data_IF_182998323671
#
_entry.id   IF_182998323671
#
_cell.length_a   1.000
_cell.length_b   1.000
_cell.length_c   1.000
_cell.angle_alpha   90.00
_cell.angle_beta   90.00
_cell.angle_gamma   90.00
#
_symmetry.space_group_name_H-M   'P 1'
#
loop_
_entity.id
_entity.type
_entity.pdbx_description
1 polymer ?
#
# COMPACT_ATOMS: atom_id res chain seq x y z
N UNK A 1 19.58 -1.19 24.60
CA UNK A 1 19.67 -0.23 25.74
C UNK A 1 19.36 1.55 24.94
N UNK A 2 20.19 1.93 24.39
CA UNK A 2 20.14 3.34 23.85
C UNK A 2 19.38 3.90 23.63
N UNK A 3 18.65 3.19 22.52
CA UNK A 3 16.83 3.20 21.93
C UNK A 3 15.88 3.78 23.11
N UNK A 4 15.80 3.49 24.34
CA UNK A 4 14.64 3.71 24.95
C UNK A 4 15.21 4.51 26.30
N UNK A 5 16.78 4.91 26.30
CA UNK A 5 17.23 5.85 27.83
C UNK A 5 16.77 7.26 27.59
N UNK A 6 16.42 8.04 26.60
CA UNK A 6 16.21 9.25 26.71
C UNK A 6 14.77 9.62 26.06
N UNK A 7 13.54 8.40 25.83
CA UNK A 7 12.44 8.49 24.72
C UNK A 7 11.44 9.26 26.23
N UNK A 8 11.83 9.74 27.36
CA UNK A 8 10.83 10.14 28.36
C UNK A 8 10.83 11.49 28.08
N UNK A 9 12.20 12.26 28.57
CA UNK A 9 13.13 13.49 28.22
C UNK A 9 12.39 13.89 26.78
N UNK A 10 13.17 13.07 25.95
CA UNK A 10 12.46 13.11 24.64
C UNK A 10 10.71 13.65 24.54
N UNK A 11 9.86 12.74 24.93
CA UNK A 11 8.35 12.84 24.74
C UNK A 11 7.90 14.22 25.53
N UNK A 12 8.73 14.92 26.72
CA UNK A 12 8.15 16.11 27.39
C UNK A 12 8.61 16.78 26.60
N UNK A 13 9.53 17.02 26.29
CA UNK A 13 10.56 17.98 25.21
C UNK A 13 9.42 18.50 23.90
N UNK A 14 8.68 17.50 23.27
CA UNK A 14 8.01 17.18 22.30
C UNK A 14 6.34 17.86 22.91
N UNK A 15 6.29 17.31 24.13
CA UNK A 15 4.77 18.03 24.64
C UNK A 15 4.99 19.28 24.87
N UNK A 16 6.11 19.95 25.68
CA UNK A 16 6.15 21.29 25.76
C UNK A 16 5.74 21.86 24.03
N UNK A 17 6.77 21.79 22.77
CA UNK A 17 6.62 22.46 22.01
C UNK A 17 5.32 22.20 21.13
N UNK A 18 4.65 20.73 21.45
CA UNK A 18 2.84 20.66 20.95
C UNK A 18 2.40 21.77 21.39
N UNK A 19 2.33 22.29 22.60
CA UNK A 19 1.22 22.55 23.71
C UNK A 19 1.80 24.35 23.44
N UNK A 20 2.90 24.56 23.35
CA UNK A 20 3.53 26.26 22.72
C UNK A 20 2.87 26.39 21.17
N UNK A 21 2.23 25.41 20.09
CA UNK A 21 2.14 25.02 19.36
C UNK A 21 0.40 24.95 18.99
N UNK A 22 -0.50 25.16 20.13
CA UNK A 22 -1.21 24.88 20.52
C UNK A 22 -1.91 23.31 19.45
N UNK A 23 -1.31 22.65 19.50
CA UNK A 23 -1.10 21.63 18.64
C UNK A 23 -1.50 20.14 19.42
N UNK A 24 -1.00 19.80 20.65
CA UNK A 24 -1.03 19.00 21.42
C UNK A 24 -2.18 17.98 21.33
N UNK A 25 -3.74 18.89 21.51
CA UNK A 25 -4.87 17.87 21.34
C UNK A 25 -4.83 17.40 19.77
N UNK A 26 -4.26 18.05 19.21
CA UNK A 26 -4.29 16.91 17.87
C UNK A 26 -3.56 15.67 17.72
N UNK A 27 -2.75 15.51 18.50
CA UNK A 27 -1.60 14.97 18.45
C UNK A 27 -1.92 14.15 19.70
N UNK A 28 -2.59 14.18 20.69
CA UNK A 28 -3.37 13.17 21.68
C UNK A 28 -4.28 12.59 20.83
N UNK A 29 -5.28 12.86 20.00
CA UNK A 29 -5.97 12.30 19.12
C UNK A 29 -5.58 11.48 18.16
N UNK A 30 -3.88 11.11 17.61
CA UNK A 30 -3.49 10.86 17.05
C UNK A 30 -2.98 9.16 17.25
N UNK A 31 -2.45 9.72 18.50
CA UNK A 31 -1.99 8.79 19.65
C UNK A 31 -3.00 7.84 19.97
N UNK A 32 -4.27 7.98 20.46
CA UNK A 32 -5.33 7.52 20.76
C UNK A 32 -5.73 6.71 19.58
N UNK A 33 -5.80 7.23 18.32
CA UNK A 33 -5.96 6.40 16.71
C UNK A 33 -4.97 5.08 16.71
N UNK A 34 -3.71 5.64 16.84
CA UNK A 34 -2.63 4.53 16.86
C UNK A 34 -3.04 3.29 18.14
N UNK A 35 -3.36 3.76 19.17
CA UNK A 35 -3.39 2.36 20.21
C UNK A 35 -4.35 1.73 19.79
N UNK A 36 -5.88 2.44 19.49
CA UNK A 36 -7.30 1.63 19.25
C UNK A 36 -6.97 0.97 17.89
N UNK A 37 -6.02 1.23 17.01
CA UNK A 37 -5.81 0.83 15.49
C UNK A 37 -5.76 -0.98 15.60
N UNK A 38 -6.37 -2.13 14.87
CA UNK A 38 -6.24 -3.07 14.67
C UNK A 38 -5.03 -3.35 14.13
N UNK A 39 -4.46 -4.32 14.35
CA UNK A 39 -3.31 -5.66 14.11
C UNK A 39 -3.56 -5.66 12.19
N UNK A 40 -2.38 -5.35 11.41
CA UNK A 40 -2.41 -5.13 10.08
C UNK A 40 -3.37 -5.95 9.32
N UNK A 41 -4.51 -6.13 9.02
CA UNK A 41 -4.70 -7.57 8.31
C UNK A 41 -4.21 -8.34 7.32
N UNK A 42 -4.19 -9.46 7.33
CA UNK A 42 -3.68 -10.71 6.74
C UNK A 42 -4.13 -10.48 5.47
N UNK A 43 -3.18 -10.37 4.52
CA UNK A 43 -4.02 -9.42 3.30
C UNK A 43 -4.24 -11.34 2.15
N UNK A 44 -5.28 -11.19 1.43
CA UNK A 44 -5.89 -12.45 1.26
C UNK A 44 -5.50 -13.64 0.44
N UNK A 45 -4.47 -12.73 -0.48
CA UNK A 45 -3.33 -13.16 -1.72
C UNK A 45 -2.19 -12.92 -1.42
N UNK A 46 -1.35 -13.11 -0.07
CA UNK A 46 0.01 -12.13 0.03
C UNK A 46 1.35 -12.52 -1.44
N UNK A 47 0.60 -13.94 -1.67
CA UNK A 47 1.79 -14.69 -2.55
C UNK A 47 1.82 -13.61 -4.21
N UNK A 48 1.19 -12.74 -4.08
CA UNK A 48 0.99 -11.82 -5.08
C UNK A 48 2.04 -10.68 -5.01
N UNK A 49 2.71 -10.68 -4.21
CA UNK A 49 3.84 -9.35 -3.61
C UNK A 49 4.85 -10.23 -3.91
N UNK A 50 5.14 -11.37 -4.53
CA UNK A 50 6.54 -12.40 -4.67
C UNK A 50 7.34 -11.05 -5.71
N UNK A 51 8.19 -10.78 -5.28
CA UNK A 51 9.31 -10.12 -6.45
C UNK A 51 9.02 -10.63 -7.66
N UNK A 52 9.26 -10.00 -9.01
CA UNK A 52 9.67 -10.70 -9.92
C UNK A 52 8.28 -10.68 -10.64
N UNK A 53 6.89 -10.31 -10.21
CA UNK A 53 5.63 -10.99 -10.50
C UNK A 53 5.99 -10.14 -11.92
N UNK A 54 6.31 -8.84 -12.00
CA UNK A 54 6.02 -7.87 -13.43
C UNK A 54 6.38 -8.86 -14.60
N UNK A 55 7.29 -9.78 -14.50
CA UNK A 55 7.27 -10.87 -15.21
C UNK A 55 6.79 -12.09 -16.01
N UNK A 56 5.73 -12.40 -14.86
CA UNK A 56 4.69 -13.40 -15.05
C UNK A 56 3.04 -13.06 -15.93
N UNK A 57 2.98 -13.79 -16.73
CA UNK A 57 2.06 -13.40 -18.05
C UNK A 57 1.00 -14.33 -17.90
N UNK A 58 0.76 -15.35 -17.28
CA UNK A 58 0.19 -16.59 -17.44
C UNK A 58 -0.35 -17.19 -16.34
N UNK A 59 -1.69 -17.22 -15.78
CA UNK A 59 -2.12 -17.63 -15.33
C UNK A 59 -1.93 -19.16 -14.67
N UNK A 60 -1.49 -20.01 -15.45
CA UNK A 60 -0.01 -21.27 -15.01
C UNK A 60 0.75 -20.75 -14.18
N UNK A 61 1.77 -20.04 -14.78
CA UNK A 61 2.84 -19.68 -14.20
C UNK A 61 2.33 -18.87 -12.93
N UNK A 62 1.78 -18.01 -12.54
CA UNK A 62 0.79 -17.86 -11.13
C UNK A 62 0.16 -19.19 -9.90
N UNK A 63 -0.31 -20.30 -10.67
CA UNK A 63 -1.03 -21.13 -9.88
C UNK A 63 0.68 -21.47 -9.14
N UNK A 64 1.29 -21.66 -10.29
CA UNK A 64 3.09 -22.72 -9.50
C UNK A 64 3.69 -21.64 -8.50
N UNK A 65 3.46 -20.28 -8.85
CA UNK A 65 4.34 -19.43 -7.71
C UNK A 65 3.07 -19.32 -6.66
N UNK A 66 1.71 -19.62 -6.75
CA UNK A 66 0.64 -19.53 -5.59
C UNK A 66 1.38 -20.54 -4.53
N UNK A 67 1.53 -22.04 -5.35
CA UNK A 67 1.52 -23.07 -4.52
C UNK A 67 3.14 -23.45 -3.78
N UNK A 68 4.24 -22.83 -4.25
CA UNK A 68 5.55 -22.86 -3.68
C UNK A 68 5.32 -21.90 -2.80
N UNK A 69 4.83 -20.59 -3.06
CA UNK A 69 4.99 -19.35 -2.04
C UNK A 69 4.06 -20.27 -0.49
N UNK A 70 2.77 -20.58 -0.97
CA UNK A 70 2.03 -21.54 0.15
C UNK A 70 2.94 -22.22 1.12
N UNK A 71 3.69 -23.50 0.71
CA UNK A 71 4.70 -24.34 0.83
C UNK A 71 5.92 -23.48 1.22
N UNK A 72 6.36 -22.65 0.88
CA UNK A 72 7.29 -21.70 1.76
C UNK A 72 7.10 -21.08 2.75
N UNK A 73 5.83 -20.74 3.01
CA UNK A 73 5.30 -19.77 4.37
C UNK A 73 4.67 -21.23 5.39
N UNK A 74 4.49 -22.07 4.98
CA UNK A 74 4.09 -23.52 5.71
C UNK A 74 5.41 -23.69 6.38
N UNK A 75 6.48 -24.01 5.79
CA UNK A 75 8.02 -24.70 6.14
C UNK A 75 8.27 -23.33 6.83
N UNK A 76 8.75 -22.58 6.29
CA UNK A 76 9.36 -21.33 7.11
C UNK A 76 8.39 -21.18 8.28
N UNK A 77 7.42 -20.95 8.94
CA UNK A 77 6.52 -21.10 10.04
C UNK A 77 6.85 -22.16 11.16
N UNK A 78 7.10 -23.32 10.42
CA UNK A 78 7.52 -24.65 11.42
C UNK A 78 8.54 -24.62 11.54
N UNK A 79 9.51 -23.93 11.41
CA UNK A 79 11.30 -23.91 11.71
C UNK A 79 11.02 -22.72 11.84
N UNK A 80 10.79 -21.73 12.39
CA UNK A 80 10.80 -20.12 12.82
C UNK A 80 12.38 -19.46 11.62
N UNK A 81 11.90 -19.53 10.62
CA UNK A 81 12.64 -19.06 9.66
C UNK A 81 11.80 -18.14 8.93
N UNK A 82 12.90 -16.83 8.07
CA UNK A 82 12.35 -16.08 7.33
C UNK A 82 12.20 -16.50 6.16
N UNK A 83 10.54 -17.01 5.37
CA UNK A 83 10.40 -16.92 4.45
C UNK A 83 11.27 -16.74 3.17
N UNK A 84 12.13 -15.81 3.09
CA UNK A 84 12.64 -15.54 1.70
C UNK A 84 14.20 -16.15 2.07
N UNK A 85 14.52 -16.36 3.08
CA UNK A 85 15.89 -16.93 3.51
C UNK A 85 15.49 -18.71 3.29
N UNK A 86 14.38 -18.87 3.63
CA UNK A 86 14.25 -20.29 2.65
C UNK A 86 14.14 -20.91 1.56
N UNK A 87 13.69 -19.97 0.54
CA UNK A 87 13.40 -19.98 -0.56
C UNK A 87 13.27 -18.56 -1.03
N UNK A 88 14.22 -18.21 -1.77
CA UNK A 88 14.11 -16.73 -2.16
C UNK A 88 12.66 -16.86 -3.39
N UNK A 89 12.41 -15.37 -3.19
CA UNK A 89 10.75 -15.18 -4.21
C UNK A 89 12.08 -15.16 -5.72
N UNK A 90 13.06 -14.75 -6.16
CA UNK A 90 13.79 -14.99 -7.46
C UNK A 90 13.72 -16.44 -8.39
N UNK A 91 13.83 -17.81 -7.16
CA UNK A 91 14.33 -19.40 -7.63
C UNK A 91 12.99 -19.19 -7.46
N UNK A 92 11.72 -19.05 -6.49
CA UNK A 92 10.44 -19.16 -7.21
C UNK A 92 9.85 -18.39 -8.69
N UNK A 93 10.42 -17.65 -8.79
CA UNK A 93 10.12 -17.02 -10.37
C UNK A 93 10.85 -18.03 -11.22
N UNK A 94 11.66 -18.35 -11.10
CA UNK A 94 13.00 -19.05 -11.92
C UNK A 94 12.11 -20.76 -12.89
N UNK A 95 11.67 -20.76 -11.26
CA UNK A 95 10.79 -22.43 -11.15
C UNK A 95 9.97 -22.65 -12.12
N UNK A 96 9.04 -21.06 -11.67
CA UNK A 96 7.37 -20.70 -12.75
C UNK A 96 7.77 -20.66 -13.84
N UNK A 97 9.17 -20.27 -14.65
CA UNK A 97 9.12 -19.83 -15.82
C UNK A 97 10.35 -20.92 -16.75
N UNK A 98 10.41 -21.99 -15.69
CA UNK A 98 11.42 -23.14 -16.25
C UNK A 98 10.60 -24.67 -16.61
N UNK A 99 10.69 -25.64 -16.78
CA UNK A 99 10.03 -26.90 -17.29
C UNK A 99 10.83 -27.61 -16.77
N UNK A 100 11.13 -27.84 -15.39
CA UNK A 100 12.66 -28.85 -14.65
C UNK A 100 11.65 -29.98 -14.61
N UNK A 101 12.31 -31.44 -14.54
CA UNK A 101 11.61 -33.03 -14.11
C UNK A 101 11.83 -33.56 -12.81
N UNK A 102 13.57 -32.69 -12.74
CA UNK A 102 14.05 -33.63 -12.14
C UNK A 102 15.07 -32.45 -10.80
N UNK A 103 15.89 -33.24 -9.87
CA UNK A 103 16.41 -32.20 -8.93
C UNK A 103 17.86 -31.67 -9.86
N UNK A 104 18.14 -32.43 -10.54
CA UNK A 104 19.41 -31.78 -11.36
C UNK A 104 19.16 -30.86 -12.04
N UNK A 105 17.78 -31.11 -12.93
CA UNK A 105 17.50 -29.42 -13.57
C UNK A 105 17.12 -28.30 -12.91
N UNK A 106 16.44 -28.72 -11.75
CA UNK A 106 16.07 -27.31 -10.80
C UNK A 106 17.57 -26.69 -10.12
N UNK A 107 18.32 -27.56 -9.71
CA UNK A 107 19.62 -27.39 -8.88
C UNK A 107 20.86 -26.41 -10.48
N UNK A 108 20.68 -26.66 -11.52
CA UNK A 108 20.83 -25.69 -12.39
C UNK A 108 20.23 -25.10 -13.17
N UNK A 109 19.47 -24.14 -12.64
CA UNK A 109 18.31 -22.56 -12.59
C UNK A 109 20.06 -21.80 -12.26
N UNK A 110 20.04 -20.84 -12.56
CA UNK A 110 20.78 -19.74 -12.42
C UNK A 110 20.78 -19.45 -11.06
N UNK A 111 19.13 -18.95 -10.77
CA UNK A 111 19.03 -18.21 -9.21
C UNK A 111 18.76 -19.34 -8.51
N UNK A 112 18.82 -20.43 -8.82
CA UNK A 112 19.00 -21.48 -7.64
C UNK A 112 20.15 -22.03 -7.11
N UNK A 113 21.09 -21.64 -8.60
CA UNK A 113 22.47 -22.41 -8.01
C UNK A 113 23.22 -20.92 -7.25
N UNK A 114 22.64 -19.99 -7.43
CA UNK A 114 23.04 -18.49 -7.01
C UNK A 114 22.59 -18.33 -5.61
N UNK A 115 21.69 -18.70 -5.13
CA UNK A 115 20.62 -18.67 -3.97
C UNK A 115 20.28 -19.66 -3.11
N UNK A 116 20.41 -20.85 -2.77
CA UNK A 116 20.49 -21.94 -2.34
C UNK A 116 21.89 -22.67 -2.32
N UNK A 117 22.23 -22.16 -0.95
CA UNK A 117 23.74 -21.94 -0.36
C UNK A 117 23.85 -23.10 0.46
N UNK A 118 23.35 -22.72 2.12
CA UNK A 118 23.27 -23.47 3.39
C UNK A 118 22.60 -25.29 3.35
N UNK A 119 22.42 -25.81 4.06
CA UNK A 119 22.50 -27.29 3.89
C UNK A 119 20.83 -26.79 4.50
N UNK A 120 19.97 -26.36 5.07
CA UNK A 120 18.60 -26.24 5.27
C UNK A 120 18.03 -25.79 4.12
N UNK A 121 18.52 -25.17 3.15
CA UNK A 121 18.02 -24.54 1.80
C UNK A 121 17.75 -26.36 0.77
N UNK A 122 19.29 -26.65 1.12
CA UNK A 122 19.39 -27.84 0.51
C UNK A 122 18.32 -28.90 0.99
N UNK A 123 17.87 -29.32 2.28
CA UNK A 123 17.06 -30.58 2.21
C UNK A 123 16.02 -30.09 2.41
N UNK A 124 15.13 -29.02 1.76
CA UNK A 124 13.96 -29.07 0.87
C UNK A 124 14.04 -28.94 -0.60
N UNK A 125 15.08 -28.95 -1.43
CA UNK A 125 14.90 -29.34 -2.80
C UNK A 125 14.02 -30.42 -3.14
N UNK A 126 13.96 -31.38 -2.52
CA UNK A 126 12.91 -32.46 -3.11
C UNK A 126 11.44 -31.94 -2.62
N UNK A 127 11.05 -31.50 -1.78
CA UNK A 127 9.88 -30.79 -1.43
C UNK A 127 9.56 -29.56 -2.26
N UNK A 128 10.37 -29.06 -2.94
CA UNK A 128 10.44 -27.87 -3.94
C UNK A 128 10.20 -28.30 -5.20
N UNK A 129 11.04 -29.48 -5.50
CA UNK A 129 10.57 -30.16 -6.75
C UNK A 129 9.15 -31.18 -6.84
N UNK A 130 8.49 -31.60 -5.82
CA UNK A 130 7.09 -31.88 -5.85
C UNK A 130 6.57 -31.06 -5.53
N UNK A 131 6.34 -29.81 -5.27
CA UNK A 131 5.54 -28.86 -5.24
C UNK A 131 5.42 -28.61 -6.24
N UNK A 132 6.42 -27.95 -7.37
CA UNK A 132 6.28 -27.37 -8.34
C UNK A 132 5.99 -28.70 -9.62
N UNK A 133 5.43 -29.70 -9.50
CA UNK A 133 5.59 -30.55 -10.45
C UNK A 133 4.38 -31.13 -10.03
N UNK A 134 3.96 -30.94 -8.65
CA UNK A 134 2.16 -30.99 -8.63
C UNK A 134 1.22 -29.84 -8.99
N UNK A 135 2.21 -28.53 -8.45
CA UNK A 135 1.39 -27.42 -9.30
C UNK A 135 1.37 -27.51 -11.02
N UNK A 136 2.34 -28.18 -11.37
CA UNK A 136 1.88 -28.55 -13.47
C UNK A 136 1.21 -28.94 -13.47
N UNK A 137 0.65 -29.82 -12.59
CA UNK A 137 -0.49 -31.09 -13.15
C UNK A 137 -1.79 -30.40 -12.34
N UNK A 138 -1.86 -29.06 -12.10
CA UNK A 138 -3.37 -28.22 -12.09
C UNK A 138 -4.05 -28.12 -13.30
N UNK A 139 -5.46 -28.79 -13.00
CA UNK A 139 -6.07 -28.07 -13.94
C UNK A 139 -6.21 -26.28 -14.18
N UNK A 140 -7.10 -26.13 -15.38
CA UNK A 140 -6.65 -24.82 -15.94
C UNK A 140 -8.15 -24.02 -15.17
N UNK A 141 -9.29 -24.76 -14.42
CA UNK A 141 -10.05 -24.09 -13.40
C UNK A 141 -9.59 -23.84 -12.22
N UNK A 142 -8.66 -24.27 -12.16
CA UNK A 142 -7.74 -24.17 -10.62
C UNK A 142 -6.93 -23.11 -10.26
N UNK A 143 -6.19 -22.74 -11.79
CA UNK A 143 -5.08 -21.43 -11.89
C UNK A 143 -6.41 -20.40 -11.24
N UNK A 144 -4.91 -19.47 -10.48
CA UNK A 144 -5.69 -17.75 -10.11
C UNK A 144 -5.94 -16.74 -11.54
N UNK A 145 -6.48 -16.15 -11.28
CA UNK A 145 -6.74 -14.58 -12.12
C UNK A 145 -5.31 -14.02 -11.86
N UNK A 146 -5.30 -13.70 -13.47
CA UNK A 146 -4.06 -12.77 -13.56
C UNK A 146 -4.26 -11.35 -12.90
N UNK A 147 -5.41 -10.99 -12.61
CA UNK A 147 -6.17 -9.33 -12.13
C UNK A 147 -6.95 -10.06 -10.77
N UNK A 148 -6.57 -9.72 -9.61
CA UNK A 148 -7.39 -9.68 -8.53
C UNK A 148 -8.37 -8.70 -8.72
N UNK A 149 -9.35 -9.10 -8.60
CA UNK A 149 -10.62 -8.09 -8.41
C UNK A 149 -10.19 -7.08 -6.79
N UNK A 150 -9.28 -5.95 -7.38
CA UNK A 150 -9.18 -5.36 -5.81
C UNK A 150 -10.22 -4.22 -5.71
N UNK A 151 -10.17 -4.31 -4.33
CA UNK A 151 -11.39 -2.78 -3.84
C UNK A 151 -10.62 -1.43 -3.80
N UNK A 152 -9.68 -1.47 -4.78
CA UNK A 152 -8.90 -0.48 -4.60
C UNK A 152 -9.39 0.95 -5.40
N UNK A 153 -9.30 2.10 -4.83
CA UNK A 153 -9.47 2.90 -6.53
C UNK A 153 -8.74 2.84 -7.52
N UNK A 154 -9.38 3.33 -8.70
CA UNK A 154 -8.39 3.47 -10.05
C UNK A 154 -7.29 4.21 -9.68
N UNK A 155 -6.22 3.68 -10.37
CA UNK A 155 -4.93 5.00 -10.40
C UNK A 155 -5.41 5.96 -10.61
N UNK A 156 -4.55 7.39 -10.01
CA UNK A 156 -5.55 8.32 -10.00
C UNK A 156 -5.13 8.94 -11.75
N UNK A 157 -4.10 8.38 -12.35
CA UNK A 157 -3.48 8.78 -13.93
C UNK A 157 -4.21 7.98 -15.04
N UNK A 158 -5.54 7.33 -14.51
CA UNK A 158 -6.52 7.04 -15.37
C UNK A 158 -7.80 8.02 -15.31
N UNK A 159 -7.52 9.28 -13.97
CA UNK A 159 -9.00 9.49 -13.96
C UNK A 159 -9.18 10.70 -14.96
N UNK A 160 -8.29 11.66 -15.04
CA UNK A 160 -7.87 12.42 -15.85
C UNK A 160 -8.49 12.19 -17.40
N UNK A 161 -8.46 11.06 -17.59
CA UNK A 161 -9.06 10.43 -19.10
C UNK A 161 -10.57 9.66 -19.22
N UNK A 162 -11.06 9.07 -17.85
CA UNK A 162 -12.23 8.45 -17.82
C UNK A 162 -12.63 8.40 -16.83
N UNK A 163 -12.78 9.45 -15.61
CA UNK A 163 -12.96 10.30 -14.92
C UNK A 163 -12.90 11.71 -14.43
N UNK A 164 -13.27 12.84 -15.19
CA UNK A 164 -12.58 13.72 -15.59
C UNK A 164 -13.27 14.72 -14.46
N UNK A 165 -14.16 14.83 -13.89
CA UNK A 165 -15.49 15.32 -12.88
C UNK A 165 -14.33 14.96 -11.19
N UNK A 166 -14.21 13.49 -11.60
CA UNK A 166 -13.26 13.14 -10.25
C UNK A 166 -11.83 13.57 -10.30
N UNK A 167 -11.00 13.96 -11.38
CA UNK A 167 -10.16 14.32 -11.28
C UNK A 167 -9.84 16.02 -10.92
N UNK A 168 -10.99 16.72 -11.29
CA UNK A 168 -11.30 17.65 -11.03
C UNK A 168 -11.12 18.24 -9.15
N UNK A 169 -12.38 17.11 -8.74
CA UNK A 169 -12.53 16.95 -7.18
C UNK A 169 -11.28 17.26 -6.94
N UNK A 170 -10.64 16.04 -7.18
CA UNK A 170 -9.20 15.84 -6.90
C UNK A 170 -8.57 16.94 -6.60
N UNK A 171 -7.76 17.50 -8.00
CA UNK A 171 -6.76 18.55 -7.76
C UNK A 171 -7.53 19.84 -7.28
N UNK A 172 -8.73 20.37 -7.09
CA UNK A 172 -8.97 21.61 -6.04
C UNK A 172 -8.97 20.75 -4.56
N UNK A 173 -8.88 19.71 -4.61
CA UNK A 173 -9.20 18.98 -2.63
C UNK A 173 -7.53 19.16 -2.21
N UNK A 174 -6.91 18.87 -2.92
CA UNK A 174 -5.18 18.90 -3.20
C UNK A 174 -4.77 20.16 -3.11
N UNK A 175 -5.00 21.35 -3.51
CA UNK A 175 -4.53 22.36 -3.53
C UNK A 175 -5.29 23.15 -2.14
N UNK A 176 -5.93 22.85 -2.19
CA UNK A 176 -7.00 23.37 -0.40
C UNK A 176 -6.28 22.96 0.59
N UNK A 177 -6.12 21.67 0.55
CA UNK A 177 -5.61 21.13 1.50
C UNK A 177 -4.02 21.52 1.90
N UNK A 178 -3.41 21.86 0.84
CA UNK A 178 -2.32 22.50 0.50
C UNK A 178 -1.61 23.90 1.23
N UNK A 179 -2.81 24.58 1.04
CA UNK A 179 -3.08 25.66 1.72
C UNK A 179 -3.39 25.77 3.35
N UNK A 180 -4.02 24.75 3.67
CA UNK A 180 -4.62 24.72 5.15
C UNK A 180 -3.00 23.68 5.83
N UNK A 181 -2.46 22.85 5.24
CA UNK A 181 -1.34 22.42 5.31
C UNK A 181 -0.15 23.19 5.93
N UNK A 182 -0.14 24.44 5.18
CA UNK A 182 0.48 25.82 5.13
C UNK A 182 0.27 26.84 6.43
N UNK A 183 -0.96 26.93 5.96
CA UNK A 183 -1.40 27.75 7.21
C UNK A 183 -1.27 27.18 8.51
N UNK A 184 -1.31 25.54 8.89
CA UNK A 184 -0.82 25.06 9.88
C UNK A 184 0.17 24.80 10.70
N UNK A 185 1.01 25.21 9.58
CA UNK A 185 2.49 24.87 9.92
C UNK A 185 2.76 23.30 9.77
N UNK A 186 1.85 22.50 9.17
CA UNK A 186 2.04 20.84 9.33
C UNK A 186 2.93 20.35 8.37
N UNK A 187 3.23 19.30 8.17
CA UNK A 187 3.05 18.37 6.78
C UNK A 187 1.56 17.95 5.98
N UNK A 188 1.71 17.95 4.57
CA UNK A 188 0.05 17.40 4.27
C UNK A 188 -0.15 16.44 4.61
N UNK A 189 1.29 15.50 4.50
CA UNK A 189 1.02 13.84 5.14
C UNK A 189 0.20 13.49 6.09
N UNK A 190 0.53 14.68 7.31
CA UNK A 190 0.38 14.72 8.29
C UNK A 190 -1.56 15.01 9.15
N UNK A 191 -1.47 16.22 7.79
CA UNK A 191 -2.95 16.87 7.77
C UNK A 191 -4.07 15.46 7.39
N UNK A 192 -4.06 14.88 6.18
CA UNK A 192 -4.81 13.98 6.23
C UNK A 192 -4.12 12.83 4.91
N UNK A 193 -4.54 11.26 4.85
CA UNK A 193 -3.57 10.53 4.20
C UNK A 193 -4.44 10.76 2.72
N UNK A 194 -3.55 10.63 1.96
CA UNK A 194 -4.04 10.39 0.36
C UNK A 194 -5.05 9.70 0.18
N UNK A 195 -5.28 8.49 0.40
CA UNK A 195 -6.19 7.81 0.43
C UNK A 195 -7.93 8.07 0.27
N UNK A 196 -8.10 8.88 1.96
CA UNK A 196 -8.91 9.22 2.32
C UNK A 196 -9.44 10.30 1.36
N UNK A 197 -8.75 11.53 0.74
CA UNK A 197 -9.13 12.42 0.01
C UNK A 197 -9.34 12.08 -1.39
N UNK A 198 -9.05 10.92 -1.88
CA UNK A 198 -9.28 9.95 -3.24
C UNK A 198 -10.53 9.51 -2.63
N UNK A 199 -10.94 8.76 -1.68
CA UNK A 199 -12.29 7.84 -1.44
C UNK A 199 -13.36 8.94 -1.10
N UNK A 200 -13.07 10.49 -0.99
CA UNK A 200 -14.53 11.45 -1.21
C UNK A 200 -14.27 11.86 -2.61
N UNK A 201 -13.24 11.99 -3.36
CA UNK A 201 -13.35 12.97 -4.54
C UNK A 201 -14.24 11.69 -5.60
N UNK A 202 -14.36 10.09 -5.59
CA UNK A 202 -14.19 9.02 -6.47
C UNK A 202 -15.91 8.45 -6.05
N UNK A 203 -16.64 8.77 -7.04
CA UNK A 203 -18.03 7.71 -6.47
C UNK A 203 -18.47 7.11 -6.97
N UNK A 204 -17.34 6.14 -7.39
CA UNK A 204 -17.73 4.91 -8.46
C UNK A 204 -17.93 5.49 -10.08
N UNK A 205 -17.63 6.47 -10.49
CA UNK A 205 -17.48 6.85 -12.24
C UNK A 205 -19.31 7.40 -12.15
N UNK A 206 -19.78 8.03 -10.95
CA UNK A 206 -20.83 8.49 -10.60
C UNK A 206 -21.00 9.76 -10.24
N UNK A 207 -19.78 10.63 -10.70
CA UNK A 207 -19.66 11.68 -9.89
C UNK A 207 -20.35 12.61 -10.29
N UNK A 208 -21.06 13.86 -9.30
CA UNK A 208 -22.04 14.72 -9.98
C UNK A 208 -21.57 15.84 -9.52
N UNK A 209 -21.58 17.43 -9.81
CA UNK A 209 -21.28 18.82 -8.94
C UNK A 209 -21.97 19.09 -8.08
N UNK A 210 -21.64 18.88 -7.22
CA UNK A 210 -22.14 19.22 -5.58
C UNK A 210 -22.57 20.59 -5.26
N UNK A 211 -23.34 21.15 -4.68
CA UNK A 211 -23.21 22.25 -4.14
C UNK A 211 -22.93 22.69 -2.73
N UNK A 212 -22.21 23.23 -2.27
CA UNK A 212 -22.47 23.71 -0.96
C UNK A 212 -23.54 23.66 0.23
N UNK A 213 -23.66 23.02 0.72
CA UNK A 213 -25.07 22.47 1.64
C UNK A 213 -24.24 22.03 2.99
N UNK A 214 -25.23 22.46 4.07
CA UNK A 214 -24.93 21.39 5.45
C UNK A 214 -25.00 19.84 5.26
N UNK A 215 -25.98 19.11 4.46
CA UNK A 215 -25.90 17.90 4.19
C UNK A 215 -24.45 17.39 3.65
N UNK A 216 -24.01 18.26 2.85
CA UNK A 216 -22.73 17.91 1.97
C UNK A 216 -21.91 17.41 3.03
N UNK A 217 -21.93 18.85 3.76
CA UNK A 217 -20.41 18.73 4.81
C UNK A 217 -20.71 17.76 5.88
N UNK A 218 -21.65 17.53 6.22
CA UNK A 218 -22.28 16.01 7.06
C UNK A 218 -21.92 15.23 6.42
N UNK A 219 -21.98 14.56 5.08
CA UNK A 219 -21.85 13.64 4.30
C UNK A 219 -20.50 13.47 4.26
N UNK A 220 -19.66 14.09 3.89
CA UNK A 220 -18.08 14.36 3.84
C UNK A 220 -17.58 13.87 5.21
N UNK A 221 -17.84 14.42 6.39
CA UNK A 221 -17.25 14.47 7.42
C UNK A 221 -17.72 13.04 8.23
N UNK A 222 -18.99 11.91 7.72
CA UNK A 222 -19.55 10.78 8.02
C UNK A 222 -18.24 10.04 7.11
N UNK A 223 -18.43 10.47 5.87
CA UNK A 223 -17.20 9.31 4.81
C UNK A 223 -15.50 9.52 5.29
N UNK A 224 -15.24 10.76 6.07
CA UNK A 224 -13.87 10.63 6.86
C UNK A 224 -13.56 9.97 7.99
N UNK A 225 -14.75 10.23 9.16
CA UNK A 225 -14.69 9.36 9.98
C UNK A 225 -15.00 7.59 10.09
N UNK A 226 -15.97 7.48 9.05
CA UNK A 226 -15.81 6.00 8.55
C UNK A 226 -14.51 5.17 8.30
N UNK A 227 -13.93 5.94 7.65
CA UNK A 227 -12.45 6.04 6.66
C UNK A 227 -11.06 6.15 7.67
N UNK A 228 -11.86 6.64 8.92
CA UNK A 228 -10.59 6.31 10.25
C UNK A 228 -9.63 7.97 10.43
N UNK A 229 -10.13 9.02 9.52
CA UNK A 229 -9.64 10.44 9.80
C UNK A 229 -9.89 11.10 11.34
N UNK A 230 -9.20 11.35 11.95
CA UNK A 230 -9.29 11.92 13.34
C UNK A 230 -10.30 13.31 13.14
N UNK A 231 -11.20 13.75 14.72
CA UNK A 231 -11.80 14.30 14.51
C UNK A 231 -11.23 15.87 14.11
N UNK A 232 -9.59 16.07 14.73
CA UNK A 232 -9.30 17.58 14.09
C UNK A 232 -8.87 17.65 12.77
N UNK A 233 -8.73 16.14 12.36
CA UNK A 233 -8.51 16.47 10.59
C UNK A 233 -9.79 16.70 9.75
N UNK A 234 -10.98 15.70 10.32
CA UNK A 234 -12.44 16.25 10.00
C UNK A 234 -12.14 17.78 10.22
N UNK A 235 -12.71 18.09 11.43
CA UNK A 235 -12.69 19.78 11.18
C UNK A 235 -11.56 20.63 10.21
N UNK A 236 -10.45 20.06 10.57
CA UNK A 236 -10.09 21.30 9.27
C UNK A 236 -10.23 20.99 7.95
N UNK A 237 -10.64 19.47 7.64
CA UNK A 237 -10.51 19.29 6.01
C UNK A 237 -11.76 19.20 5.37
N UNK A 238 -12.69 18.74 6.36
CA UNK A 238 -14.13 18.66 5.33
C UNK A 238 -14.59 19.45 4.64
N UNK A 239 -14.55 21.06 5.12
CA UNK A 239 -15.09 22.09 4.53
C UNK A 239 -14.36 22.37 3.17
N UNK A 240 -12.83 22.46 3.07
CA UNK A 240 -12.03 21.90 1.43
C UNK A 240 -12.06 20.95 0.55
N UNK A 241 -12.56 20.04 1.12
CA UNK A 241 -13.29 18.80 0.65
C UNK A 241 -14.56 18.74 -0.15
N UNK A 242 -15.46 18.90 0.82
CA UNK A 242 -16.86 19.79 0.32
C UNK A 242 -16.74 20.78 -1.02
N UNK A 243 -16.06 21.70 -0.78
CA UNK A 243 -15.78 22.70 -1.61
C UNK A 243 -15.42 22.08 -3.24
N UNK A 244 -14.66 21.31 -2.98
CA UNK A 244 -13.67 20.86 -3.91
C UNK A 244 -14.72 19.73 -4.89
N UNK A 245 -15.17 18.88 -4.44
CA UNK A 245 -16.76 18.41 -4.70
C UNK A 245 -17.80 19.25 -5.93
N UNK A 246 -17.67 20.77 -5.78
CA UNK A 246 -18.54 21.70 -6.75
C UNK A 246 -17.60 22.22 -8.22
N UNK A 247 -16.69 21.33 -7.96
CA UNK A 247 -15.65 22.09 -9.05
C UNK A 247 -15.94 20.85 -10.27
N UNK A 248 -16.25 21.66 -11.70
CA UNK A 248 -15.94 20.77 -12.33
C UNK A 248 -14.63 20.60 -13.71
N UNK A 249 -14.02 21.90 -13.59
CA UNK A 249 -12.60 21.68 -14.14
C UNK A 249 -11.53 21.70 -13.39
N UNK A 250 -10.62 20.78 -13.31
CA UNK A 250 -9.00 20.17 -12.62
C UNK A 250 -8.48 22.37 -12.87
N UNK A 251 -7.62 22.09 -11.70
CA UNK A 251 -6.50 23.63 -11.69
C UNK A 251 -5.70 23.05 -12.85
N UNK A 252 -5.03 24.00 -13.29
CA UNK A 252 -4.16 23.46 -13.70
C UNK A 252 -3.00 22.86 -13.20
N UNK A 253 -2.29 22.28 -13.37
CA UNK A 253 -1.15 21.26 -12.88
C UNK A 253 -0.07 22.81 -12.13
N UNK A 254 -0.44 22.85 -10.77
CA UNK A 254 0.79 23.37 -10.07
C UNK A 254 2.39 22.95 -10.55
N UNK A 255 2.89 24.17 -11.24
CA UNK A 255 4.78 23.93 -11.73
C UNK A 255 5.06 22.33 -10.79
N UNK A 256 5.88 21.68 -11.15
CA UNK A 256 6.56 20.73 -10.37
C UNK A 256 7.59 21.43 -9.38
N UNK A 257 7.31 21.96 -8.08
CA UNK A 257 8.71 21.79 -7.44
C UNK A 257 9.65 21.65 -7.52
N UNK A 258 10.28 22.18 -8.24
CA UNK A 258 11.81 21.75 -8.78
C UNK A 258 12.28 20.81 -6.90
N UNK A 259 12.33 19.92 -6.89
CA UNK A 259 13.15 19.24 -5.70
C UNK A 259 14.54 19.70 -6.38
N UNK A 260 14.82 20.11 -5.42
CA UNK A 260 16.70 20.87 -5.81
C UNK A 260 17.51 19.76 -4.94
N UNK A 261 17.53 19.15 -5.54
CA UNK A 261 18.84 18.39 -5.10
C UNK A 261 19.29 17.06 -5.82
N UNK A 262 19.96 17.99 -7.19
CA UNK A 262 20.84 17.40 -8.07
C UNK A 262 22.01 18.80 -8.78
N UNK A 263 22.00 19.36 -8.11
CA UNK A 263 23.30 20.70 -8.86
C UNK A 263 24.36 20.86 -7.33
N UNK A 264 25.56 20.17 -7.20
CA UNK A 264 26.40 19.98 -6.98
C UNK A 264 27.30 19.08 -7.41
N UNK A 265 28.11 18.93 -8.31
CA UNK A 265 29.47 18.23 -9.01
C UNK A 265 29.65 17.20 -8.67
#
# INVERSE_FOLDING_TARGET
>A
ALDVALLIELRDKVAELLEAQGKLKWAMQDFAAILESPPAQKRKEPWRKTSGMHEIKSRYQLAIIRQLWQKRDEIASSIDLAPGRLLSDAVIIALAKSNVKNRDEFMKLGEAKARIRNEIQKSYIETWLETFLAAQSLEQEQWPELRSKSDSLPPVKIWKSKFPIAYAHLSHAKAKLSDIAINLNIPLENLIGPELVRKICFDQANEQLQKMSPALLSRVETQLRVNGAREWQIEKCSPALAESLGQAQPLPPSAPIQDETEAQE
#
